data_IF_048039374216
#
_entry.id   IF_048039374216
#
_cell.length_a   1.000
_cell.length_b   1.000
_cell.length_c   1.000
_cell.angle_alpha   90.00
_cell.angle_beta   90.00
_cell.angle_gamma   90.00
#
_symmetry.space_group_name_H-M   'P 1'
#
loop_
_entity.id
_entity.type
_entity.pdbx_description
1 polymer ?
#
# COMPACT_ATOMS: atom_id res chain seq x y z
N UNK A 1 -12.26 7.56 1.61
CA UNK A 1 -12.44 6.81 3.10
C UNK A 1 -12.79 5.59 2.67
N UNK A 2 -12.22 4.25 3.36
CA UNK A 2 -12.75 3.04 3.11
C UNK A 2 -13.95 2.22 3.56
N UNK A 3 -14.76 1.54 2.57
CA UNK A 3 -15.78 0.98 3.15
C UNK A 3 -16.10 0.54 4.51
N UNK A 4 -16.29 0.35 5.44
CA UNK A 4 -16.00 -0.49 7.02
C UNK A 4 -16.32 -1.87 6.61
N UNK A 5 -17.00 -2.27 5.85
CA UNK A 5 -17.63 -3.62 5.41
C UNK A 5 -16.33 -4.37 4.61
N UNK A 6 -15.10 -3.34 4.18
CA UNK A 6 -14.06 -3.92 3.31
C UNK A 6 -12.97 -4.28 4.27
N UNK A 7 -12.96 -3.01 5.44
CA UNK A 7 -12.19 -3.10 6.42
C UNK A 7 -12.26 -4.54 7.41
N UNK A 8 -13.72 -5.00 7.61
CA UNK A 8 -13.72 -6.29 8.49
C UNK A 8 -13.50 -7.23 7.69
N UNK A 9 -13.47 -7.65 6.39
CA UNK A 9 -13.09 -8.31 5.69
C UNK A 9 -11.69 -8.61 6.20
N UNK A 10 -11.09 -7.89 6.11
CA UNK A 10 -9.38 -7.24 5.84
C UNK A 10 -8.96 -8.00 6.96
N UNK A 11 -9.33 -7.47 8.07
CA UNK A 11 -9.08 -7.60 9.81
C UNK A 11 -9.73 -9.27 10.08
N UNK A 12 -10.90 -9.53 9.48
CA UNK A 12 -10.87 -11.02 9.52
C UNK A 12 -10.01 -11.77 9.17
N UNK A 13 -9.36 -12.03 7.75
CA UNK A 13 -8.36 -12.53 7.28
C UNK A 13 -7.49 -12.05 7.93
N UNK A 14 -6.45 -11.15 8.51
CA UNK A 14 -5.82 -11.48 9.68
C UNK A 14 -5.75 -12.15 10.50
N UNK A 15 -7.06 -11.95 11.05
CA UNK A 15 -7.70 -12.95 12.23
C UNK A 15 -6.98 -14.60 12.08
N UNK A 16 -7.44 -14.72 10.82
CA UNK A 16 -7.57 -16.32 10.01
C UNK A 16 -5.87 -16.48 9.54
N UNK A 17 -5.27 -16.08 9.55
CA UNK A 17 -3.74 -15.52 9.50
C UNK A 17 -3.35 -16.32 8.13
N UNK A 18 -4.43 -15.13 6.87
CA UNK A 18 -4.54 -15.45 5.65
C UNK A 18 -2.69 -14.46 5.21
N UNK A 19 -1.81 -15.74 4.62
CA UNK A 19 -0.35 -14.96 3.87
C UNK A 19 -0.16 -13.71 3.69
N UNK A 20 -1.07 -13.38 2.91
CA UNK A 20 -0.75 -12.22 1.75
C UNK A 20 -2.09 -11.02 2.60
N UNK A 21 -2.43 -11.03 3.41
CA UNK A 21 -2.90 -10.02 3.92
C UNK A 21 -1.77 -9.70 5.05
N UNK A 22 -1.41 -10.95 5.82
CA UNK A 22 -0.36 -10.55 7.10
C UNK A 22 0.75 -9.37 6.17
N UNK A 23 0.80 -9.83 4.95
CA UNK A 23 2.20 -9.20 4.25
C UNK A 23 1.65 -7.54 3.94
N UNK A 24 0.36 -7.82 3.61
CA UNK A 24 0.20 -6.12 3.40
C UNK A 24 -0.13 -5.42 4.53
N UNK A 25 -0.53 -5.98 5.80
CA UNK A 25 -1.12 -5.26 7.01
C UNK A 25 0.31 -4.88 7.74
N UNK A 26 1.65 -5.70 7.03
CA UNK A 26 2.80 -4.91 7.59
C UNK A 26 3.52 -4.20 6.63
N UNK A 27 2.88 -4.08 5.27
CA UNK A 27 3.35 -2.98 4.37
C UNK A 27 2.36 -1.57 4.76
N UNK A 28 1.15 -1.52 5.46
CA UNK A 28 0.47 -0.59 5.96
C UNK A 28 1.12 -0.03 7.25
N UNK A 29 1.67 -0.56 8.27
CA UNK A 29 2.53 -0.40 9.06
C UNK A 29 3.70 0.86 8.76
N UNK A 30 4.41 0.55 7.40
CA UNK A 30 5.26 1.01 7.16
C UNK A 30 4.99 2.38 6.55
N UNK A 31 4.13 2.02 5.58
CA UNK A 31 3.43 3.35 4.86
C UNK A 31 2.54 4.20 5.62
N UNK A 32 1.94 4.00 6.74
CA UNK A 32 1.02 4.55 7.19
C UNK A 32 1.86 5.58 8.33
N UNK A 33 1.46 6.96 8.47
CA UNK A 33 1.59 7.26 9.67
C UNK A 33 1.07 6.83 10.87
N UNK A 34 1.44 6.71 12.24
CA UNK A 34 1.07 5.93 13.31
C UNK A 34 0.00 6.50 13.73
N UNK A 35 -0.61 7.93 13.20
CA UNK A 35 -1.86 8.47 14.16
C UNK A 35 -2.99 7.97 12.99
N UNK A 36 -2.97 7.54 11.78
CA UNK A 36 -3.55 7.09 10.61
C UNK A 36 -3.79 5.30 11.09
N UNK A 37 -2.84 4.69 11.69
CA UNK A 37 -3.02 3.54 11.79
C UNK A 37 -3.61 3.09 12.74
N UNK A 38 -3.41 3.69 13.79
CA UNK A 38 -4.16 3.60 15.40
C UNK A 38 -5.86 3.75 15.15
N UNK A 39 -6.12 4.83 14.20
CA UNK A 39 -7.34 5.35 13.93
C UNK A 39 -8.34 4.18 12.91
N UNK A 40 -7.54 3.66 12.31
CA UNK A 40 -7.57 2.90 10.60
C UNK A 40 -7.71 1.26 10.66
N UNK A 41 -6.35 1.04 11.29
CA UNK A 41 -6.07 -0.27 10.99
C UNK A 41 -5.43 -0.45 12.68
N UNK A 42 -6.25 -1.31 13.26
CA UNK A 42 -5.21 -2.14 14.59
C UNK A 42 -4.89 -3.49 14.36
N UNK A 43 -3.16 -3.54 13.76
CA UNK A 43 -2.43 -4.51 13.50
C UNK A 43 -2.80 -5.50 14.65
N UNK A 44 -2.93 -6.76 14.51
CA UNK A 44 -2.69 -7.81 15.89
C UNK A 44 -1.11 -7.69 15.94
N UNK A 45 -0.45 -7.59 17.56
CA UNK A 45 0.80 -7.27 17.68
C UNK A 45 1.63 -9.05 16.68
N UNK A 46 0.74 -9.51 16.42
CA UNK A 46 1.54 -10.82 16.40
C UNK A 46 1.66 -10.89 14.55
N UNK A 47 1.34 -10.10 13.47
CA UNK A 47 1.43 -9.67 12.37
C UNK A 47 2.56 -9.93 11.98
N UNK A 48 3.33 -8.84 12.79
CA UNK A 48 4.89 -8.90 12.01
C UNK A 48 5.69 -9.95 12.16
N UNK A 49 5.16 -11.55 12.58
CA UNK A 49 6.28 -12.30 12.90
C UNK A 49 6.02 -13.31 12.33
N UNK A 50 5.14 -13.25 10.85
CA UNK A 50 4.35 -14.42 10.33
C UNK A 50 4.42 -14.15 9.34
N UNK A 51 5.22 -12.69 8.26
CA UNK A 51 5.37 -12.72 7.15
C UNK A 51 6.74 -12.98 6.86
N UNK A 52 6.81 -13.43 5.42
CA UNK A 52 8.13 -14.28 4.99
C UNK A 52 9.96 -12.77 5.58
N UNK A 53 10.81 -13.45 5.75
CA UNK A 53 11.82 -12.51 6.06
C UNK A 53 12.27 -11.91 4.61
N UNK A 54 12.33 -12.01 3.28
CA UNK A 54 12.22 -11.69 2.24
C UNK A 54 11.66 -10.70 2.00
N UNK A 55 10.53 -10.81 2.05
CA UNK A 55 9.49 -9.49 2.23
C UNK A 55 9.23 -8.71 2.68
N UNK A 56 9.56 -9.13 3.93
CA UNK A 56 10.11 -8.15 4.94
C UNK A 56 11.08 -7.33 4.98
N UNK A 57 12.42 -7.47 4.43
CA UNK A 57 13.62 -7.10 4.27
C UNK A 57 13.37 -6.25 3.46
N UNK A 58 12.83 -6.86 2.12
CA UNK A 58 12.48 -5.51 1.06
C UNK A 58 11.62 -4.29 1.51
N UNK A 59 10.30 -4.29 2.33
CA UNK A 59 9.75 -3.20 2.95
C UNK A 59 10.34 -2.49 3.80
N UNK A 60 11.06 -3.11 4.90
CA UNK A 60 11.52 -2.34 5.65
C UNK A 60 13.02 -1.59 4.84
N UNK A 61 13.40 -2.06 4.00
CA UNK A 61 14.57 -1.71 3.00
C UNK A 61 14.50 -0.18 2.38
N UNK A 62 12.97 -0.48 1.64
CA UNK A 62 12.08 0.53 1.31
C UNK A 62 11.80 1.68 2.03
N UNK A 63 11.33 1.27 3.52
CA UNK A 63 11.09 2.24 4.54
C UNK A 63 12.33 3.04 5.07
N UNK A 64 13.78 2.39 5.10
CA UNK A 64 15.00 3.01 5.13
C UNK A 64 15.33 4.18 4.25
N UNK A 65 14.81 3.81 3.01
CA UNK A 65 15.38 4.34 1.92
C UNK A 65 14.70 5.49 1.47
N UNK A 66 13.36 5.58 1.55
CA UNK A 66 12.73 6.78 1.12
C UNK A 66 12.21 7.44 1.96
N UNK A 67 12.59 9.20 2.73
CA UNK A 67 11.93 9.99 3.42
C UNK A 67 10.42 10.12 3.55
N UNK A 68 9.93 9.91 2.55
CA UNK A 68 8.64 9.81 2.00
C UNK A 68 7.74 8.91 2.68
N UNK A 69 8.13 8.33 3.35
CA UNK A 69 7.78 6.91 3.87
C UNK A 69 7.96 6.70 5.21
N UNK A 70 9.27 7.79 5.85
CA UNK A 70 9.39 7.93 7.07
C UNK A 70 8.67 9.25 7.52
N UNK A 71 8.51 10.10 7.11
CA UNK A 71 8.39 11.78 7.80
C UNK A 71 7.80 12.53 6.59
N UNK A 72 6.94 11.71 5.34
CA UNK A 72 6.55 12.77 4.80
C UNK A 72 4.98 12.94 4.81
N UNK A 73 4.37 13.45 4.71
CA UNK A 73 2.63 14.06 4.76
C UNK A 73 1.94 12.66 3.82
N UNK A 74 1.15 12.71 4.41
CA UNK A 74 -0.51 11.98 4.27
C UNK A 74 -1.53 12.24 3.45
N UNK A 75 -1.72 12.11 2.21
CA UNK A 75 -3.33 12.46 1.52
C UNK A 75 -3.83 11.20 1.00
N UNK A 76 -5.24 11.26 1.04
CA UNK A 76 -5.84 10.09 0.61
C UNK A 76 -6.20 10.35 -0.63
N UNK A 77 -6.20 9.24 -1.92
CA UNK A 77 -6.32 9.34 -3.07
C UNK A 77 -7.34 8.62 -3.63
N UNK A 78 -8.45 8.76 -4.21
CA UNK A 78 -9.39 8.07 -4.64
C UNK A 78 -9.36 7.51 -5.97
N UNK A 79 -9.11 6.01 -6.42
CA UNK A 79 -9.00 5.32 -7.51
C UNK A 79 -9.90 4.69 -8.32
N UNK A 80 -11.02 5.56 -7.58
CA UNK A 80 -12.62 4.79 -7.92
C UNK A 80 -12.74 3.40 -7.56
N UNK A 81 -12.66 2.62 -6.90
CA UNK A 81 -12.83 1.54 -6.36
C UNK A 81 -12.56 1.35 -4.80
N UNK A 82 -13.99 1.02 -4.11
CA UNK A 82 -13.69 0.78 -2.65
C UNK A 82 -13.02 0.05 -2.38
N UNK A 83 -12.49 -1.16 -2.59
CA UNK A 83 -11.84 -2.13 -2.36
C UNK A 83 -9.91 -1.57 -2.09
N UNK A 84 -10.16 -0.46 -2.49
CA UNK A 84 -8.68 -0.05 -2.94
C UNK A 84 -8.00 1.06 -2.38
N UNK A 85 -7.23 1.16 -1.49
CA UNK A 85 -6.89 2.12 -0.29
C UNK A 85 -5.62 2.43 -1.15
N UNK A 86 -5.82 3.63 -1.55
CA UNK A 86 -4.47 4.63 -1.96
C UNK A 86 -4.09 5.76 -1.14
N UNK A 87 -3.12 5.94 -1.32
CA UNK A 87 -2.64 7.17 -0.37
C UNK A 87 -1.53 7.87 -0.75
N UNK A 88 -1.31 9.34 -0.92
CA UNK A 88 0.25 9.38 -1.34
C UNK A 88 1.08 9.86 -0.06
N UNK A 89 2.81 9.78 0.10
CA UNK A 89 3.42 9.90 0.66
C UNK A 89 4.49 11.06 0.15
N UNK A 90 4.50 12.50 0.75
CA UNK A 90 4.98 13.45 0.32
C UNK A 90 6.24 13.93 0.93
N UNK A 91 7.21 13.39 0.50
CA UNK A 91 8.78 14.19 1.36
C UNK A 91 9.35 15.04 0.89
N UNK A 92 10.27 15.66 1.11
CA UNK A 92 10.98 16.88 0.31
C UNK A 92 11.20 17.03 -0.63
N UNK A 93 11.90 15.92 -1.52
CA UNK A 93 12.20 15.43 -2.65
C UNK A 93 11.47 14.45 -3.55
N UNK A 94 11.22 13.82 -2.81
CA UNK A 94 10.08 12.23 -3.09
C UNK A 94 8.49 12.17 -2.95
N UNK A 95 7.91 11.64 -3.81
CA UNK A 95 6.06 11.66 -4.08
C UNK A 95 6.02 10.59 -4.55
N UNK A 96 5.43 9.80 -3.24
CA UNK A 96 5.26 8.05 -3.23
C UNK A 96 3.75 8.19 -3.42
N UNK A 97 3.15 6.89 -4.53
CA UNK A 97 1.90 6.68 -4.26
C UNK A 97 1.82 5.41 -4.27
N UNK A 98 1.19 4.98 -3.17
CA UNK A 98 0.72 3.66 -2.13
C UNK A 98 -0.71 3.49 -2.46
N UNK A 99 -0.88 1.76 -3.21
CA UNK A 99 -1.65 1.43 -3.74
C UNK A 99 -2.05 0.27 -2.86
N UNK A 100 -2.93 -0.38 -2.73
CA UNK A 100 -3.36 -1.38 -1.35
C UNK A 100 -4.70 -1.93 -2.11
N UNK A 101 -4.70 -3.35 -2.17
CA UNK A 101 -5.94 -4.27 -2.47
C UNK A 101 -6.18 -4.75 -0.72
N UNK A 102 -7.72 -4.31 -0.40
CA UNK A 102 -8.11 -5.06 0.72
C UNK A 102 -8.81 -6.33 0.57
N UNK A 103 -9.34 -6.71 -0.24
CA UNK A 103 -10.05 -8.07 -0.91
C UNK A 103 -8.84 -9.48 -1.23
N UNK A 104 -9.72 -10.41 -0.79
CA UNK A 104 -9.45 -11.84 -1.21
C UNK A 104 -9.08 -12.22 -2.34
N UNK A 105 -9.90 -11.26 -3.28
CA UNK A 105 -10.48 -11.28 -5.09
C UNK A 105 -9.25 -10.20 -5.50
N UNK A 106 -8.84 -10.38 -6.89
CA UNK A 106 -8.24 -9.34 -7.96
C UNK A 106 -9.32 -8.46 -8.23
N UNK A 107 -8.65 -6.77 -8.07
CA UNK A 107 -9.60 -5.84 -7.89
C UNK A 107 -9.18 -4.89 -9.11
N UNK A 108 -9.96 -3.85 -9.79
CA UNK A 108 -9.24 -3.20 -10.56
C UNK A 108 -9.35 -2.24 -10.11
N UNK A 109 -7.86 -0.99 -10.62
CA UNK A 109 -7.44 0.02 -10.41
C UNK A 109 -8.02 1.41 -11.63
N UNK A 110 -8.06 2.02 -11.21
CA UNK A 110 -7.99 3.22 -12.26
C UNK A 110 -6.90 4.50 -12.31
N UNK A 111 -5.72 4.05 -12.47
CA UNK A 111 -4.85 5.22 -12.71
C UNK A 111 -5.06 6.67 -13.98
N UNK A 112 -6.45 7.09 -13.96
CA UNK A 112 -6.80 8.04 -14.65
C UNK A 112 -6.09 9.76 -14.66
N UNK A 113 -5.84 9.61 -13.21
CA UNK A 113 -4.99 11.20 -12.59
C UNK A 113 -3.43 11.06 -13.16
N UNK A 114 -2.88 9.40 -13.34
CA UNK A 114 -1.72 9.76 -13.65
C UNK A 114 -0.89 9.00 -15.20
N UNK A 115 -2.01 8.31 -15.53
CA UNK A 115 -1.81 7.68 -17.01
C UNK A 115 -0.79 8.10 -17.84
N UNK A 116 -0.03 7.81 -18.30
CA UNK A 116 1.36 7.59 -19.53
C UNK A 116 2.66 8.54 -18.94
N UNK A 117 2.13 8.68 -17.55
CA UNK A 117 3.13 9.25 -16.58
C UNK A 117 4.22 8.42 -16.20
N UNK A 118 5.39 8.48 -16.51
CA UNK A 118 6.38 7.74 -15.56
C UNK A 118 6.79 7.66 -14.07
N UNK A 119 7.18 6.81 -13.58
CA UNK A 119 7.52 6.55 -12.21
C UNK A 119 8.26 4.86 -12.26
N UNK A 120 8.46 4.62 -10.40
CA UNK A 120 9.04 3.97 -10.25
C UNK A 120 8.45 3.02 -9.19
N UNK A 121 8.28 1.52 -9.69
CA UNK A 121 8.19 0.43 -8.36
C UNK A 121 9.20 0.49 -7.66
N UNK A 122 9.65 0.92 -6.58
CA UNK A 122 10.03 1.34 -5.26
C UNK A 122 10.43 -0.21 -4.74
N UNK A 123 9.93 -1.03 -4.66
CA UNK A 123 9.70 -2.25 -4.01
C UNK A 123 11.07 -3.26 -5.13
N UNK A 124 9.78 -3.44 -6.45
CA UNK A 124 10.72 -3.83 -7.43
C UNK A 124 12.23 -3.30 -8.65
N UNK A 125 12.34 -2.25 -7.96
CA UNK A 125 13.23 -1.32 -8.67
C UNK A 125 13.12 -1.34 -10.26
N UNK A 126 12.12 -1.33 -10.88
CA UNK A 126 11.55 -1.15 -12.03
C UNK A 126 10.99 0.58 -12.45
N UNK A 127 11.24 0.98 -13.77
CA UNK A 127 10.57 1.66 -14.19
C UNK A 127 8.86 1.60 -14.31
N UNK A 128 7.72 1.91 -13.91
CA UNK A 128 6.58 1.71 -14.44
C UNK A 128 5.89 2.95 -14.87
N UNK A 129 5.39 2.55 -16.04
CA UNK A 129 4.48 3.29 -17.20
C UNK A 129 3.18 3.16 -16.28
N UNK A 130 2.24 4.19 -16.04
CA UNK A 130 1.08 4.34 -15.27
C UNK A 130 0.52 3.74 -16.01
N UNK A 131 -0.28 2.65 -16.37
CA UNK A 131 -1.27 2.12 -17.45
C UNK A 131 -2.73 3.03 -16.81
N UNK A 132 -3.30 3.14 -17.50
CA UNK A 132 -4.98 3.93 -17.63
C UNK A 132 -5.97 3.06 -16.65
N UNK A 133 -5.66 1.52 -16.88
CA UNK A 133 -6.39 0.83 -15.86
C UNK A 133 -4.92 -0.36 -15.72
N UNK A 134 -5.05 -1.09 -14.04
CA UNK A 134 -4.92 -2.18 -13.88
C UNK A 134 -5.23 -2.95 -13.05
N UNK A 135 -5.00 -4.39 -12.59
CA UNK A 135 -5.94 -5.31 -12.01
C UNK A 135 -4.71 -5.48 -10.91
N UNK A 136 -4.91 -5.48 -9.60
CA UNK A 136 -4.13 -5.63 -8.07
C UNK A 136 -4.83 -6.95 -8.04
N UNK A 137 -3.52 -7.84 -7.71
CA UNK A 137 -4.04 -9.40 -7.14
C UNK A 137 -4.59 -9.35 -5.74
N UNK A 138 -5.25 -10.42 -5.56
CA UNK A 138 -5.51 -10.90 -3.99
C UNK A 138 -4.20 -9.98 -3.00
N UNK A 139 -5.03 -8.84 -2.31
CA UNK A 139 -3.88 -8.36 -1.47
C UNK A 139 -2.61 -7.56 -1.74
N UNK A 140 -2.45 -7.37 -3.09
CA UNK A 140 -1.48 -6.73 -4.07
C UNK A 140 -1.37 -5.25 -3.64
N UNK A 141 0.11 -4.91 -2.96
CA UNK A 141 0.02 -3.80 -3.15
C UNK A 141 1.55 -3.23 -3.88
N UNK A 142 1.27 -1.85 -4.34
CA UNK A 142 1.87 -1.32 -5.46
C UNK A 142 2.86 0.42 -4.24
N UNK A 143 4.17 0.18 -4.30
CA UNK A 143 4.64 1.56 -3.78
C UNK A 143 5.06 2.49 -4.94
N UNK A 144 4.48 2.82 -5.91
CA UNK A 144 5.05 3.66 -6.64
C UNK A 144 5.69 5.56 -7.05
N UNK A 145 7.07 5.76 -7.08
CA UNK A 145 7.46 6.71 -6.87
C UNK A 145 7.10 6.91 -8.46
N UNK A 146 6.46 8.39 -8.19
CA UNK A 146 6.05 9.82 -8.89
C UNK A 146 7.08 10.54 -9.72
N UNK A 147 7.27 10.29 -11.05
CA UNK A 147 8.28 11.52 -11.83
C UNK A 147 7.46 12.75 -11.40
N UNK A 148 7.91 14.03 -11.74
CA UNK A 148 6.99 15.33 -12.30
C UNK A 148 7.84 15.21 -13.62
#
# INVERSE_FOLDING_TARGET
>A
MIAQYVLDHFLADLDAREPRALELAFALTLTLPQTVLETQIVPSADATKLIGADARDLMEFARERYDALRDGTFAQVELGNPYIWAFERVGADERLLIVNNLARVPQPVKFMAYTGRAGWDILNRIEFLFPARVQLEEYEFLWLMLTD
#
